data_IF_010126524141
#
_entry.id   IF_010126524141
#
_cell.length_a   1.000
_cell.length_b   1.000
_cell.length_c   1.000
_cell.angle_alpha   90.00
_cell.angle_beta   90.00
_cell.angle_gamma   90.00
#
_symmetry.space_group_name_H-M   'P 1'
#
loop_
_entity.id
_entity.type
_entity.pdbx_description
1 polymer ?
#
# COMPACT_ATOMS: atom_id res chain seq x y z
N UNK A 1 -2.06 -3.26 7.69
CA UNK A 1 -1.81 -3.70 6.75
C UNK A 1 -3.06 -2.93 5.36
N UNK A 2 -4.42 -3.72 5.54
CA UNK A 2 -5.21 -3.46 4.56
C UNK A 2 -5.19 -2.18 4.27
N UNK A 3 -5.71 -0.80 4.45
CA UNK A 3 -5.35 0.41 4.01
C UNK A 3 -4.22 0.34 2.98
N UNK A 4 -3.06 -0.32 3.50
CA UNK A 4 -1.65 -0.16 2.33
C UNK A 4 -1.81 -1.16 1.26
N UNK A 5 -2.63 -2.22 1.71
CA UNK A 5 -3.00 -2.89 0.69
C UNK A 5 -3.75 -2.60 -0.15
N UNK A 6 -4.92 -2.29 0.29
CA UNK A 6 -5.72 -1.20 -1.24
C UNK A 6 -5.18 -0.62 -1.82
N UNK A 7 -4.10 0.33 -0.91
CA UNK A 7 -3.60 1.58 -1.73
C UNK A 7 -2.78 1.03 -2.84
N UNK A 8 -2.27 0.15 -2.12
CA UNK A 8 -0.89 -0.47 -3.28
C UNK A 8 -1.69 -1.09 -4.72
N UNK A 9 -2.76 -1.99 -4.42
CA UNK A 9 -3.91 -1.91 -5.94
C UNK A 9 -4.23 -1.29 -6.77
N UNK A 10 -4.31 0.21 -6.00
CA UNK A 10 -5.03 1.23 -6.47
C UNK A 10 -3.56 1.89 -7.23
N UNK A 11 -2.61 2.01 -7.00
CA UNK A 11 -1.39 2.02 -7.69
C UNK A 11 -1.05 1.35 -8.71
N UNK A 12 -1.04 0.05 -8.83
CA UNK A 12 -1.39 -1.11 -9.93
C UNK A 12 -2.32 -0.71 -10.71
N UNK A 13 -3.29 -0.21 -10.99
CA UNK A 13 -4.30 0.41 -11.53
C UNK A 13 -4.32 1.35 -12.19
N UNK A 14 -3.66 2.34 -11.41
CA UNK A 14 -3.00 3.58 -12.19
C UNK A 14 -1.75 3.48 -12.66
N UNK A 15 -1.05 2.92 -12.52
CA UNK A 15 0.22 2.04 -13.19
C UNK A 15 0.21 1.53 -14.85
N UNK A 16 -0.82 0.60 -14.53
CA UNK A 16 -1.23 -0.44 -15.95
C UNK A 16 -2.29 0.73 -16.76
N UNK A 17 -2.77 1.62 -16.03
CA UNK A 17 -3.77 2.80 -17.07
C UNK A 17 -2.56 3.84 -17.86
N UNK A 18 -1.33 3.77 -16.93
CA UNK A 18 -0.03 5.50 -17.86
C UNK A 18 0.72 4.64 -18.48
N UNK A 19 0.85 3.40 -18.45
CA UNK A 19 1.77 2.81 -19.48
C UNK A 19 1.34 2.65 -20.68
N UNK A 20 1.73 3.37 -21.78
CA UNK A 20 1.59 3.55 -23.12
C UNK A 20 0.51 4.53 -23.31
N UNK A 21 0.20 4.92 -22.71
CA UNK A 21 -0.71 6.66 -22.54
C UNK A 21 0.07 7.83 -22.08
N UNK A 22 1.12 7.56 -20.96
CA UNK A 22 1.49 8.55 -20.72
C UNK A 22 3.10 8.32 -20.32
N UNK A 23 3.77 9.49 -20.62
CA UNK A 23 5.26 9.85 -21.05
C UNK A 23 5.96 9.56 -19.45
N UNK A 24 5.15 9.55 -18.61
CA UNK A 24 5.73 9.61 -17.43
C UNK A 24 5.45 8.65 -16.42
N UNK A 25 4.84 7.38 -17.09
CA UNK A 25 4.44 6.02 -16.69
C UNK A 25 5.66 5.55 -15.55
N UNK A 26 6.57 6.19 -15.73
CA UNK A 26 7.83 5.47 -14.81
C UNK A 26 7.61 6.05 -13.38
N UNK A 27 7.36 7.47 -13.06
CA UNK A 27 7.05 7.72 -12.34
C UNK A 27 6.38 7.14 -11.09
N UNK A 28 5.61 6.55 -11.70
CA UNK A 28 4.92 5.38 -10.52
C UNK A 28 5.49 4.04 -9.72
N UNK A 29 6.46 3.94 -10.41
CA UNK A 29 7.87 3.30 -9.65
C UNK A 29 8.82 3.56 -9.24
N UNK A 30 8.96 5.07 -9.92
CA UNK A 30 10.10 5.83 -8.81
C UNK A 30 9.93 6.30 -7.27
N UNK A 31 11.03 5.75 -6.75
CA UNK A 31 10.82 6.01 -5.03
C UNK A 31 10.62 7.26 -4.40
N UNK A 32 11.09 7.95 -5.40
CA UNK A 32 10.54 9.64 -5.29
C UNK A 32 9.73 10.66 -5.67
N UNK A 33 8.83 9.90 -6.30
CA UNK A 33 7.94 10.33 -7.04
C UNK A 33 6.39 9.79 -6.67
N UNK A 34 6.48 8.25 -7.06
CA UNK A 34 5.57 7.60 -6.96
C UNK A 34 4.16 8.01 -5.71
N UNK A 35 5.23 8.43 -4.37
CA UNK A 35 4.22 9.03 -3.72
C UNK A 35 3.10 10.21 -3.66
N UNK A 36 3.57 10.86 -5.22
CA UNK A 36 2.60 12.00 -5.46
C UNK A 36 1.14 11.20 -6.54
N UNK A 37 1.42 10.10 -6.72
CA UNK A 37 0.47 9.10 -7.39
C UNK A 37 -0.43 8.34 -5.89
N UNK A 38 -0.07 8.60 -4.99
CA UNK A 38 -0.77 7.97 -3.66
C UNK A 38 -1.90 8.82 -3.85
N UNK A 39 -3.59 7.88 -3.73
CA UNK A 39 -4.47 8.58 -3.46
C UNK A 39 -5.55 8.38 -1.85
N UNK A 40 -5.22 6.87 -2.11
CA UNK A 40 -5.82 5.60 -0.72
C UNK A 40 -7.33 6.23 -0.86
N UNK A 41 -8.25 6.30 -1.81
CA UNK A 41 -9.77 6.26 -1.70
C UNK A 41 -10.38 4.99 -1.05
N UNK A 42 -9.60 4.05 -0.91
CA UNK A 42 -10.51 2.75 -0.56
C UNK A 42 -9.34 2.32 1.22
N UNK A 43 -8.58 2.94 1.20
CA UNK A 43 -8.14 2.95 2.34
C UNK A 43 -9.07 2.69 3.96
N UNK A 44 -9.69 3.45 4.01
CA UNK A 44 -10.37 3.47 5.41
C UNK A 44 -11.29 2.73 5.13
N UNK A 45 -11.87 2.21 4.08
CA UNK A 45 -13.01 1.04 3.72
C UNK A 45 -12.43 -0.42 4.12
N UNK A 46 -11.02 -0.41 3.71
CA UNK A 46 -10.56 -1.07 3.69
C UNK A 46 -10.02 -1.94 5.01
N UNK A 47 -9.64 -1.12 5.94
CA UNK A 47 -9.41 -0.83 7.57
C UNK A 47 -10.95 -1.78 8.28
N UNK A 48 -11.59 -0.74 7.99
CA UNK A 48 -12.77 -0.79 8.46
C UNK A 48 -13.60 -2.19 8.46
N UNK A 49 -13.36 -2.64 6.93
CA UNK A 49 -14.13 -4.14 6.88
C UNK A 49 -12.70 -5.49 7.35
N UNK A 50 -11.87 -5.31 7.28
CA UNK A 50 -10.98 -5.83 8.22
C UNK A 50 -11.15 -5.66 9.65
N UNK A 51 -11.03 -4.59 10.21
CA UNK A 51 -11.44 -4.84 11.77
C UNK A 51 -13.12 -5.09 12.13
N UNK A 52 -13.58 -5.13 11.43
CA UNK A 52 -14.99 -6.01 11.75
C UNK A 52 -14.74 -6.85 11.24
N UNK A 53 -14.22 -7.34 10.65
CA UNK A 53 -13.75 -8.77 10.52
C UNK A 53 -12.92 -9.98 11.91
N UNK A 54 -12.64 -9.10 12.41
CA UNK A 54 -11.62 -9.29 13.33
C UNK A 54 -12.65 -8.58 15.08
N UNK A 55 -13.93 -8.61 14.65
CA UNK A 55 -14.72 -8.02 16.01
C UNK A 55 -14.04 -7.10 16.55
N UNK A 56 -13.59 -5.72 15.78
CA UNK A 56 -13.11 -4.61 16.35
C UNK A 56 -13.22 -3.14 15.04
N UNK A 57 -13.24 -2.27 15.60
CA UNK A 57 -13.69 -1.20 15.15
C UNK A 57 -12.56 -0.09 15.01
N UNK A 58 -12.52 0.52 13.92
CA UNK A 58 -11.10 1.88 13.32
C UNK A 58 -11.76 2.96 14.18
N UNK A 59 -10.88 3.50 14.75
CA UNK A 59 -10.81 4.93 15.48
C UNK A 59 -10.31 5.82 14.94
N UNK A 60 -11.40 6.91 13.81
CA UNK A 60 -10.56 8.12 13.10
C UNK A 60 -10.24 7.50 12.14
N UNK A 61 -10.36 6.41 11.21
CA UNK A 61 -10.12 6.21 9.65
C UNK A 61 -8.74 6.15 9.87
N UNK A 62 -8.38 5.68 8.43
CA UNK A 62 -6.71 5.12 8.28
C UNK A 62 -6.63 6.78 7.86
N UNK A 63 -5.13 7.11 8.83
CA UNK A 63 -4.78 8.25 8.85
C UNK A 63 -3.42 8.06 7.67
N UNK A 64 -3.19 9.36 7.31
CA UNK A 64 -1.91 9.16 6.15
C UNK A 64 -0.69 9.07 7.00
N UNK A 65 0.39 8.59 6.38
CA UNK A 65 1.56 8.48 7.13
C UNK A 65 2.73 8.52 6.52
N UNK A 66 3.79 9.08 6.64
CA UNK A 66 5.56 8.85 6.13
C UNK A 66 6.13 8.48 7.04
N UNK A 67 6.89 7.54 7.19
CA UNK A 67 7.94 6.65 7.53
C UNK A 67 9.08 6.47 6.86
N UNK A 68 10.42 6.71 7.50
CA UNK A 68 11.44 6.83 6.31
C UNK A 68 11.25 6.97 5.04
N UNK A 69 10.43 7.83 4.55
CA UNK A 69 10.27 8.39 3.14
C UNK A 69 9.30 7.90 2.25
N UNK A 70 8.38 7.11 2.99
CA UNK A 70 7.67 5.84 2.04
C UNK A 70 6.03 6.26 2.99
N UNK A 71 5.34 6.51 2.21
CA UNK A 71 3.83 6.76 2.15
C UNK A 71 3.35 5.57 2.92
N UNK A 72 2.22 5.81 3.45
CA UNK A 72 1.43 4.93 4.13
C UNK A 72 0.36 5.06 5.08
N UNK A 73 -0.43 4.11 5.85
CA UNK A 73 -1.54 4.88 6.92
C UNK A 73 -1.32 4.08 8.52
N UNK A 74 -1.52 4.76 9.21
CA UNK A 74 -1.39 4.27 10.67
C UNK A 74 -2.96 4.43 11.17
N UNK A 75 -3.54 3.15 11.30
CA UNK A 75 -4.91 2.76 11.67
C UNK A 75 -4.25 2.34 13.09
N UNK A 76 -5.54 2.85 14.03
CA UNK A 76 -5.85 2.95 15.30
C UNK A 76 -7.14 1.97 15.20
N UNK A 77 -7.54 0.61 16.44
CA UNK A 77 -8.78 0.01 16.18
C UNK A 77 -8.61 0.14 18.13
N UNK A 78 -9.83 -0.52 18.51
CA UNK A 78 -10.69 -1.01 19.49
C UNK A 78 -11.48 -2.13 19.50
N UNK A 79 -11.21 -3.07 20.40
CA UNK A 79 -12.42 -4.32 20.40
C UNK A 79 -13.67 -3.68 20.45
N UNK A 80 -14.70 -4.77 19.83
CA UNK A 80 -15.89 -4.60 20.32
C UNK A 80 -16.37 -5.22 21.44
N UNK A 81 -15.56 -6.49 21.98
CA UNK A 81 -15.61 -6.90 23.49
C UNK A 81 -14.68 -6.32 24.07
N UNK A 82 -15.38 -6.60 25.50
CA UNK A 82 -14.47 -6.30 26.70
C UNK A 82 -13.62 -7.15 27.19
N UNK A 83 -12.71 -6.45 27.88
CA UNK A 83 -12.15 -7.85 28.89
C UNK A 83 -12.74 -9.08 29.37
N UNK A 84 -13.20 -8.35 30.01
CA UNK A 84 -14.05 -9.47 30.75
C UNK A 84 -13.93 -9.90 31.98
N UNK A 85 -13.89 -10.58 32.58
CA UNK A 85 -13.25 -11.42 33.71
C UNK A 85 -12.00 -11.16 34.00
N UNK A 86 -11.88 -9.98 34.64
CA UNK A 86 -10.37 -9.68 34.81
C UNK A 86 -9.79 -9.89 36.32
N UNK A 87 -8.39 -10.32 36.80
CA UNK A 87 -8.44 -10.18 38.26
C UNK A 87 -7.78 -9.14 38.55
N UNK A 88 -7.92 -7.97 37.50
CA UNK A 88 -7.66 -6.70 37.58
C UNK A 88 -9.04 -6.16 37.78
N UNK A 89 -9.24 -5.74 39.33
CA UNK A 89 -10.74 -4.96 39.49
C UNK A 89 -10.74 -4.03 38.75
N UNK A 90 -11.91 -3.79 38.60
CA UNK A 90 -12.28 -2.19 37.69
C UNK A 90 -12.00 -1.92 35.76
N UNK A 91 -11.51 -3.63 35.47
CA UNK A 91 -10.92 -3.65 34.21
C UNK A 91 -12.06 -4.16 33.00
N UNK A 92 -13.26 -5.30 33.52
CA UNK A 92 -14.12 -5.82 32.92
C UNK A 92 -15.05 -5.25 32.07
N UNK A 93 -15.15 -3.70 32.17
CA UNK A 93 -15.57 -2.95 31.08
C UNK A 93 -15.02 -2.30 29.72
N UNK A 94 -13.67 -2.70 29.93
CA UNK A 94 -12.49 -2.06 29.32
C UNK A 94 -12.66 -2.80 27.86
N UNK A 95 -12.28 -1.82 26.56
CA UNK A 95 -11.91 -2.47 25.59
C UNK A 95 -10.61 -2.44 25.48
N UNK A 96 -9.88 -3.35 24.28
CA UNK A 96 -8.57 -3.42 24.33
C UNK A 96 -8.52 -2.37 22.81
N UNK A 97 -7.58 -1.64 22.99
CA UNK A 97 -6.94 -0.99 22.16
C UNK A 97 -5.32 -0.84 21.56
N UNK A 98 -5.18 -0.74 20.05
CA UNK A 98 -4.07 -1.04 19.68
C UNK A 98 -3.65 -0.46 17.77
N UNK A 99 -3.15 0.23 17.64
CA UNK A 99 -2.91 1.12 16.59
C UNK A 99 -1.28 0.39 16.02
N UNK A 100 -1.18 0.45 14.65
CA UNK A 100 0.13 0.00 13.71
C UNK A 100 -0.12 1.46 12.59
N UNK A 101 1.16 1.02 12.22
CA UNK A 101 1.43 1.95 10.81
C UNK A 101 2.15 0.47 9.87
N UNK A 102 1.13 1.32 8.51
CA UNK A 102 2.18 0.49 7.73
C UNK A 102 2.46 0.72 6.13
N UNK A 103 3.64 0.85 5.77
CA UNK A 103 3.69 1.97 4.27
C UNK A 103 3.94 0.69 3.75
N UNK A 104 3.77 1.81 2.39
CA UNK A 104 3.96 0.81 0.51
C UNK A 104 5.61 1.56 0.19
N UNK A 105 6.18 0.48 -0.62
CA UNK A 105 7.83 0.72 -0.64
C UNK A 105 7.83 0.27 -2.39
N UNK A 106 8.30 1.09 -3.23
CA UNK A 106 8.56 0.53 -4.69
C UNK A 106 9.71 -0.35 -4.46
N UNK A 107 9.61 -1.73 -5.16
CA UNK A 107 10.45 -2.71 -4.95
C UNK A 107 11.67 -2.62 -6.37
N UNK A 108 11.03 -1.77 -8.05
CA UNK A 108 11.74 -1.75 -8.98
C UNK A 108 12.64 -0.54 -9.24
N UNK A 109 13.69 -0.73 -9.85
CA UNK A 109 14.39 0.06 -10.06
C UNK A 109 14.77 0.12 -11.63
N UNK A 110 14.99 0.78 -12.29
CA UNK A 110 15.33 1.57 -13.61
C UNK A 110 16.11 2.03 -13.91
N UNK A 111 17.07 2.13 -15.06
CA UNK A 111 18.24 3.19 -15.60
C UNK A 111 17.40 4.45 -15.68
N UNK A 112 18.83 5.70 -15.27
CA UNK A 112 18.08 7.00 -15.40
C UNK A 112 17.75 7.63 -16.23
N UNK A 113 18.62 7.19 -17.44
CA UNK A 113 18.04 7.29 -18.87
C UNK A 113 17.29 6.61 -19.66
N UNK A 114 16.33 5.19 -18.22
CA UNK A 114 15.21 4.56 -19.72
C UNK A 114 14.56 5.51 -20.15
N UNK A 115 14.09 5.47 -21.09
CA UNK A 115 13.49 6.06 -22.20
C UNK A 115 11.61 5.72 -22.12
N UNK A 116 10.59 5.98 -21.31
CA UNK A 116 9.48 5.71 -21.21
C UNK A 116 8.11 5.07 -22.52
N UNK A 117 8.98 5.58 -23.68
CA UNK A 117 8.26 5.17 -25.24
C UNK A 117 9.31 3.80 -25.50
N UNK A 118 10.19 3.61 -24.79
CA UNK A 118 10.59 2.40 -25.46
C UNK A 118 10.41 1.02 -24.31
N UNK A 119 10.67 -0.16 -24.55
CA UNK A 119 11.38 -1.28 -24.10
C UNK A 119 12.11 -0.37 -22.61
N UNK A 120 11.52 -1.01 -21.30
CA UNK A 120 12.00 -0.11 -20.00
C UNK A 120 12.18 -2.15 -19.70
N UNK A 121 13.78 -1.97 -18.92
CA UNK A 121 14.29 -3.29 -18.31
C UNK A 121 13.92 -2.58 -16.80
N UNK A 122 13.42 -3.45 -15.82
CA UNK A 122 12.95 -3.10 -14.41
C UNK A 122 13.58 -4.50 -13.79
N UNK A 123 14.45 -3.82 -12.42
CA UNK A 123 15.14 -5.05 -11.66
C UNK A 123 14.22 -4.67 -10.23
N UNK A 124 13.63 -5.56 -10.07
CA UNK A 124 12.35 -5.61 -8.95
C UNK A 124 13.01 -6.61 -8.02
N UNK A 125 13.90 -6.22 -7.13
CA UNK A 125 14.72 -6.95 -5.82
C UNK A 125 14.97 -8.45 -6.63
N UNK A 126 15.57 -8.31 -7.87
CA UNK A 126 16.40 -8.81 -8.26
C UNK A 126 15.96 -9.94 -9.38
N UNK A 127 14.36 -9.41 -9.39
CA UNK A 127 13.49 -9.84 -10.50
C UNK A 127 13.64 -9.14 -11.87
N UNK A 128 14.13 -9.64 -12.87
CA UNK A 128 14.25 -8.90 -14.25
C UNK A 128 12.44 -8.95 -14.30
N UNK A 129 12.06 -7.56 -14.94
CA UNK A 129 10.69 -7.86 -15.43
C UNK A 129 11.25 -6.67 -16.71
N UNK A 130 10.12 -6.82 -18.06
CA UNK A 130 10.35 -6.21 -19.28
C UNK A 130 9.15 -5.66 -19.54
N UNK A 131 9.41 -4.04 -19.72
CA UNK A 131 7.79 -3.60 -20.25
C UNK A 131 7.88 -2.57 -21.18
N UNK A 132 7.36 -3.19 -22.54
CA UNK A 132 6.86 -2.63 -23.76
C UNK A 132 5.80 -1.83 -24.02
N UNK A 133 5.90 -0.38 -23.83
CA UNK A 133 4.75 0.12 -23.95
C UNK A 133 4.11 0.67 -24.85
N UNK A 134 4.25 0.09 -26.26
CA UNK A 134 3.97 -0.02 -27.71
C UNK A 134 2.81 -1.05 -27.64
N UNK A 135 3.17 -2.14 -26.66
CA UNK A 135 2.52 -3.04 -27.05
C UNK A 135 2.40 -3.61 -25.59
N UNK A 136 1.91 -3.23 -25.03
CA UNK A 136 1.49 -3.43 -23.28
C UNK A 136 0.64 -4.15 -23.11
N UNK A 137 0.21 -5.32 -22.42
CA UNK A 137 -0.35 -5.92 -22.04
C UNK A 137 -0.85 -5.62 -20.32
N UNK A 138 -1.99 -5.75 -19.79
CA UNK A 138 -1.88 -5.77 -18.18
C UNK A 138 -0.93 -7.20 -17.71
N UNK A 139 -1.74 -8.27 -18.47
CA UNK A 139 -1.02 -9.32 -17.60
C UNK A 139 0.77 -9.26 -18.20
N UNK A 140 1.21 -8.58 -18.16
CA UNK A 140 2.72 -8.25 -18.59
C UNK A 140 3.24 -7.84 -17.60
N UNK A 141 2.14 -7.45 -16.40
CA UNK A 141 2.99 -6.76 -14.86
C UNK A 141 2.69 -8.30 -14.10
N UNK A 142 4.04 -8.39 -13.37
CA UNK A 142 3.79 -8.99 -12.40
C UNK A 142 2.89 -8.46 -11.19
N UNK A 143 3.07 -9.82 -10.19
CA UNK A 143 1.88 -9.26 -9.33
C UNK A 143 2.25 -8.39 -8.08
N UNK A 144 1.18 -7.39 -7.83
CA UNK A 144 1.68 -6.29 -7.07
C UNK A 144 2.26 -6.14 -5.93
N UNK A 145 2.67 -7.87 -5.21
CA UNK A 145 3.60 -7.60 -4.38
C UNK A 145 5.44 -7.78 -4.80
N UNK A 146 5.41 -8.37 -5.80
CA UNK A 146 6.78 -7.75 -6.89
C UNK A 146 7.17 -6.13 -6.91
N UNK A 147 6.19 -5.53 -7.42
CA UNK A 147 6.22 -4.32 -7.59
C UNK A 147 6.27 -3.53 -6.69
N UNK A 148 5.36 -3.49 -5.41
CA UNK A 148 5.69 -2.67 -4.34
C UNK A 148 5.39 -3.95 -2.97
N UNK A 149 6.07 -3.40 -2.23
CA UNK A 149 5.96 -3.85 -0.84
C UNK A 149 5.37 -3.54 0.40
N UNK A 150 3.94 -4.07 1.17
CA UNK A 150 3.53 -3.50 1.94
C UNK A 150 4.06 -4.39 2.98
N UNK A 151 4.09 -3.72 4.30
CA UNK A 151 5.19 -3.93 5.88
C UNK A 151 4.54 -3.11 6.86
N UNK A 152 4.77 -3.30 7.59
CA UNK A 152 4.08 -2.69 8.78
C UNK A 152 5.80 -1.83 9.38
N UNK A 153 5.75 -0.37 9.49
CA UNK A 153 6.72 0.30 9.68
C UNK A 153 6.82 -0.07 11.06
N UNK A 154 8.15 0.00 11.84
CA UNK A 154 8.80 0.36 13.08
C UNK A 154 9.01 1.81 13.41
#
# INVERSE_FOLDING_TARGET
LAAAQDSRDELITGLTGAIGTDDHWLDWLDGNKFGDKFHGTGASAAADRLAAENDSTVTGGAQLAVVNGFPGYRVAIQTRYTVGASIIPGTESRHAKAQATAVIEPRCTFAADADPKKLVELDCAGRSVHIDPEHFNSDDLPDASVLFSVHLAE
#
